data_IF_686790283092
#
_entry.id   IF_686790283092
#
_cell.length_a   1.000
_cell.length_b   1.000
_cell.length_c   1.000
_cell.angle_alpha   90.00
_cell.angle_beta   90.00
_cell.angle_gamma   90.00
#
_symmetry.space_group_name_H-M   'P 1'
#
loop_
_entity.id
_entity.type
_entity.pdbx_description
1 polymer ?
#
# COMPACT_ATOMS: atom_id res chain seq x y z
N UNK A 1 -6.66 10.84 -16.91
CA UNK A 1 -7.06 9.34 -17.50
C UNK A 1 -7.95 8.41 -16.68
N UNK A 2 -9.28 8.60 -16.13
CA UNK A 2 -9.68 8.00 -14.58
C UNK A 2 -11.04 8.26 -14.50
N UNK A 3 -11.67 8.24 -15.94
CA UNK A 3 -12.99 8.44 -16.15
C UNK A 3 -13.86 7.44 -16.63
N UNK A 4 -13.39 6.18 -16.54
CA UNK A 4 -14.00 5.16 -17.20
C UNK A 4 -13.75 3.56 -16.63
N UNK A 5 -12.85 3.25 -16.37
CA UNK A 5 -12.43 1.90 -15.72
C UNK A 5 -12.52 1.82 -13.87
N UNK A 6 -13.52 0.91 -14.08
CA UNK A 6 -14.03 1.03 -12.39
C UNK A 6 -13.63 -0.44 -11.53
N UNK A 7 -13.35 -1.62 -13.02
CA UNK A 7 -12.54 -2.89 -12.71
C UNK A 7 -11.50 -3.14 -13.50
N UNK A 8 -10.49 -3.60 -12.74
CA UNK A 8 -9.20 -4.59 -13.66
C UNK A 8 -9.14 -6.23 -13.66
N UNK A 9 -8.80 -6.32 -14.90
CA UNK A 9 -8.94 -8.08 -14.39
C UNK A 9 -7.52 -8.55 -14.36
N UNK A 10 -6.14 -8.01 -14.41
CA UNK A 10 -4.85 -8.26 -14.25
C UNK A 10 -4.15 -7.50 -13.35
N UNK A 11 -3.05 -8.17 -12.92
CA UNK A 11 -2.23 -7.27 -12.09
C UNK A 11 -1.55 -6.14 -12.29
N UNK A 12 -0.89 -6.57 -13.94
CA UNK A 12 -0.24 -5.22 -14.88
C UNK A 12 -1.64 -4.45 -15.01
N UNK A 13 -2.79 -4.38 -15.49
CA UNK A 13 -3.52 -3.58 -14.98
C UNK A 13 -3.63 -2.16 -13.64
N UNK A 14 -3.48 -2.83 -12.83
CA UNK A 14 -4.04 -2.66 -11.18
C UNK A 14 -2.33 -2.21 -11.52
N UNK A 15 -1.59 -2.28 -11.94
CA UNK A 15 0.17 -1.61 -11.91
C UNK A 15 0.10 -0.93 -12.58
N UNK A 16 -0.58 -0.72 -13.56
CA UNK A 16 -0.78 0.45 -14.57
C UNK A 16 -1.31 1.82 -13.83
N UNK A 17 -2.85 1.43 -13.17
CA UNK A 17 -3.13 2.39 -12.68
C UNK A 17 -2.14 3.33 -11.25
N UNK A 18 -1.69 2.43 -10.87
CA UNK A 18 -0.97 2.69 -9.38
C UNK A 18 0.10 3.01 -10.14
N UNK A 19 0.92 2.93 -11.29
CA UNK A 19 1.92 3.97 -11.77
C UNK A 19 1.47 5.28 -12.30
N UNK A 20 0.21 5.30 -12.89
CA UNK A 20 0.24 6.83 -12.96
C UNK A 20 -0.83 7.56 -11.99
N UNK A 21 -1.33 7.19 -10.62
CA UNK A 21 -1.75 7.29 -9.35
C UNK A 21 -0.74 7.92 -8.17
N UNK A 22 0.44 6.79 -8.11
CA UNK A 22 1.01 6.77 -7.47
C UNK A 22 2.14 7.10 -7.42
N UNK A 23 3.42 5.73 -8.38
CA UNK A 23 4.70 5.59 -8.70
C UNK A 23 5.33 6.78 -9.02
N UNK A 24 4.31 7.70 -9.72
CA UNK A 24 4.69 9.25 -10.50
C UNK A 24 4.72 9.99 -8.92
N UNK A 25 4.13 9.96 -8.30
CA UNK A 25 4.42 10.57 -6.79
C UNK A 25 5.65 10.61 -6.53
N UNK A 26 5.89 9.16 -6.25
CA UNK A 26 7.26 8.85 -5.94
C UNK A 26 8.35 9.52 -7.09
N UNK A 27 8.24 9.41 -8.01
CA UNK A 27 9.51 9.89 -9.39
C UNK A 27 9.59 11.74 -8.97
N UNK A 28 8.22 12.04 -8.93
CA UNK A 28 8.29 13.46 -8.53
C UNK A 28 9.12 14.22 -7.44
N UNK A 29 8.79 13.35 -6.33
CA UNK A 29 9.47 13.75 -5.05
C UNK A 29 11.14 13.27 -4.74
N UNK A 30 11.56 12.43 -5.78
CA UNK A 30 12.85 11.78 -5.82
C UNK A 30 13.28 13.31 -6.51
N UNK A 31 12.70 13.79 -7.75
CA UNK A 31 13.12 14.69 -8.34
C UNK A 31 12.83 16.21 -7.60
N UNK A 32 12.36 16.61 -6.85
CA UNK A 32 11.94 17.77 -5.78
C UNK A 32 12.92 17.43 -4.71
N UNK A 33 13.63 16.31 -4.75
CA UNK A 33 14.73 16.25 -3.66
C UNK A 33 16.21 16.39 -4.02
N UNK A 34 15.94 16.51 -5.33
CA UNK A 34 17.61 16.61 -6.16
C UNK A 34 18.25 14.90 -5.88
N UNK A 35 17.31 14.10 -6.17
CA UNK A 35 18.17 12.44 -5.47
C UNK A 35 18.72 12.15 -6.93
N UNK A 36 19.79 11.41 -7.00
CA UNK A 36 20.50 10.39 -7.82
C UNK A 36 19.56 9.46 -8.61
N UNK A 37 19.45 9.30 -9.76
CA UNK A 37 18.78 8.63 -10.94
C UNK A 37 18.36 7.14 -9.95
N UNK A 38 19.79 6.57 -9.39
CA UNK A 38 19.41 5.20 -8.83
C UNK A 38 18.54 5.29 -7.98
N UNK A 39 18.06 6.57 -7.48
CA UNK A 39 16.86 6.50 -6.07
C UNK A 39 15.29 6.02 -7.02
N UNK A 40 15.37 5.99 -8.30
CA UNK A 40 13.64 6.62 -9.00
C UNK A 40 13.28 5.46 -8.78
N UNK A 41 13.90 4.05 -9.53
CA UNK A 41 13.32 2.44 -9.05
C UNK A 41 12.33 2.40 -7.96
N UNK A 42 13.51 3.00 -6.69
CA UNK A 42 12.97 2.77 -4.80
C UNK A 42 12.07 3.72 -4.72
N UNK A 43 11.59 4.98 -5.46
CA UNK A 43 10.49 5.94 -5.14
C UNK A 43 9.84 5.37 -5.59
N UNK A 44 9.56 5.08 -6.89
CA UNK A 44 8.28 4.11 -7.66
C UNK A 44 7.92 2.96 -6.38
N UNK A 45 9.19 2.09 -6.39
CA UNK A 45 8.32 0.77 -5.19
C UNK A 45 7.77 1.40 -4.63
N UNK A 46 8.22 2.72 -3.71
CA UNK A 46 7.98 3.03 -2.54
C UNK A 46 6.11 3.45 -2.54
N UNK A 47 5.76 4.43 -3.71
CA UNK A 47 4.44 4.46 -4.36
C UNK A 47 3.74 3.69 -4.42
N UNK A 48 3.91 2.34 -5.26
CA UNK A 48 3.37 1.48 -5.38
C UNK A 48 3.26 0.77 -4.62
N UNK A 49 3.90 0.10 -3.42
CA UNK A 49 3.40 -0.71 -2.04
C UNK A 49 2.69 0.38 -0.94
N UNK A 50 2.71 1.56 -1.25
CA UNK A 50 1.76 2.31 -0.25
C UNK A 50 0.65 2.51 -0.75
N UNK A 51 0.57 2.43 -2.38
CA UNK A 51 -1.09 2.64 -3.18
C UNK A 51 -1.46 1.21 -2.79
N UNK A 52 -0.84 0.65 -2.94
CA UNK A 52 -1.46 -1.05 -2.80
C UNK A 52 -1.95 -1.43 -1.86
N UNK A 53 -0.89 -1.02 -0.26
CA UNK A 53 -1.63 -1.05 1.11
C UNK A 53 -3.20 -0.24 1.10
N UNK A 54 -3.47 1.08 0.44
CA UNK A 54 -4.67 1.79 0.57
C UNK A 54 -5.63 0.90 -0.32
N UNK A 55 -5.59 0.25 -1.14
CA UNK A 55 -6.75 -0.82 -1.54
C UNK A 55 -6.98 -1.75 -0.67
N UNK A 56 -5.91 -2.59 -0.16
CA UNK A 56 -6.50 -3.14 0.86
C UNK A 56 -6.72 -2.98 2.06
N UNK A 57 -6.40 -1.98 1.96
CA UNK A 57 -7.11 -1.23 3.35
C UNK A 57 -8.59 -0.94 3.42
N UNK A 58 -8.77 -0.43 2.15
CA UNK A 58 -10.14 0.38 1.63
C UNK A 58 -11.02 -0.17 0.58
N UNK A 59 -10.88 -1.67 0.65
CA UNK A 59 -12.07 -2.72 -0.15
C UNK A 59 -13.23 -2.43 0.05
N UNK A 60 -13.80 -2.35 1.53
CA UNK A 60 -15.19 -1.94 1.31
C UNK A 60 -15.51 -0.19 1.04
N UNK A 61 -15.01 0.45 1.42
CA UNK A 61 -15.31 1.63 0.56
C UNK A 61 -14.88 1.72 -0.91
N UNK A 62 -14.20 1.48 -1.53
CA UNK A 62 -13.92 0.82 -3.11
C UNK A 62 -14.99 0.60 -3.32
N UNK A 63 -15.40 -0.91 -2.97
CA UNK A 63 -16.61 -1.58 -3.68
C UNK A 63 -17.94 -0.48 -3.57
N UNK A 64 -18.28 0.24 -2.32
CA UNK A 64 -19.30 0.94 -2.23
C UNK A 64 -19.38 1.94 -3.14
N UNK A 65 -18.21 2.10 -3.69
CA UNK A 65 -18.04 3.24 -4.89
C UNK A 65 -18.46 2.68 -6.20
N UNK A 66 -18.50 1.68 -6.24
CA UNK A 66 -18.25 0.89 -8.01
C UNK A 66 -17.53 0.39 -8.50
N UNK A 67 -16.08 0.61 -7.48
CA UNK A 67 -14.69 0.51 -7.88
C UNK A 67 -14.27 -1.20 -6.92
N UNK A 68 -13.54 -1.69 -7.78
CA UNK A 68 -12.43 -3.04 -7.95
C UNK A 68 -11.18 -2.84 -8.07
N UNK A 69 -10.15 -2.15 -7.49
CA UNK A 69 -8.76 -2.19 -7.89
C UNK A 69 -7.73 -3.64 -8.06
N UNK A 70 -8.28 -4.33 -7.17
CA UNK A 70 -7.92 -5.65 -7.01
C UNK A 70 -8.18 -6.75 -8.07
N UNK A 71 -7.49 -7.56 -8.64
CA UNK A 71 -7.54 -8.20 -10.01
C UNK A 71 -8.39 -9.09 -10.06
N UNK A 72 -9.27 -9.13 -11.00
CA UNK A 72 -10.07 -10.10 -10.94
C UNK A 72 -9.36 -12.00 -11.22
N UNK A 73 -8.52 -11.92 -11.72
CA UNK A 73 -7.58 -13.13 -12.10
C UNK A 73 -7.27 -13.71 -10.74
N UNK A 74 -6.67 -12.26 -9.33
CA UNK A 74 -6.23 -12.54 -8.11
C UNK A 74 -7.11 -13.34 -7.32
N UNK A 75 -8.59 -12.59 -7.23
CA UNK A 75 -9.69 -13.20 -6.89
C UNK A 75 -10.24 -14.59 -7.04
N UNK A 76 -9.98 -14.73 -8.25
CA UNK A 76 -9.95 -15.82 -9.09
C UNK A 76 -9.18 -17.64 -7.98
N UNK A 77 -8.27 -16.86 -8.34
CA UNK A 77 -7.04 -18.08 -7.71
C UNK A 77 -7.55 -18.23 -6.44
N UNK A 78 -7.98 -17.30 -5.68
CA UNK A 78 -8.47 -17.75 -4.42
C UNK A 78 -10.17 -18.08 -4.41
N UNK A 79 -10.81 -18.03 -5.18
CA UNK A 79 -12.34 -18.55 -4.90
C UNK A 79 -12.91 -17.83 -4.57
N UNK A 80 -12.50 -16.36 -4.79
CA UNK A 80 -13.13 -15.03 -4.08
C UNK A 80 -14.40 -14.42 -5.61
N UNK A 81 -15.54 -14.09 -5.36
CA UNK A 81 -16.87 -13.50 -6.48
C UNK A 81 -16.80 -13.00 -6.23
N UNK A 82 -16.88 -12.17 -4.80
CA UNK A 82 -17.47 -10.32 -4.36
C UNK A 82 -16.39 -10.33 -3.69
N UNK A 83 -16.05 -8.93 -3.16
CA UNK A 83 -15.72 -8.23 -2.30
C UNK A 83 -16.80 -7.61 -1.41
N UNK A 84 -17.89 -7.50 -1.64
CA UNK A 84 -19.19 -7.01 -1.17
C UNK A 84 -19.08 -7.33 0.47
N UNK A 85 -19.07 -6.32 1.56
CA UNK A 85 -19.26 -6.79 2.77
C UNK A 85 -20.62 -7.59 3.11
N UNK A 86 -20.49 -8.97 4.01
CA UNK A 86 -21.03 -9.68 4.36
C UNK A 86 -21.69 -10.44 3.11
N UNK A 87 -21.19 -10.54 2.17
CA UNK A 87 -21.57 -11.81 1.40
C UNK A 87 -19.95 -12.34 0.55
N UNK A 88 -19.12 -12.05 1.17
CA UNK A 88 -17.67 -12.35 1.36
C UNK A 88 -17.74 -13.87 1.99
N UNK A 89 -16.65 -14.57 1.28
CA UNK A 89 -16.77 -15.80 1.84
C UNK A 89 -15.35 -15.31 2.69
N UNK A 90 -15.12 -15.42 3.76
CA UNK A 90 -14.23 -15.10 5.00
C UNK A 90 -13.13 -15.81 5.16
N UNK A 91 -12.91 -17.44 4.79
CA UNK A 91 -12.03 -18.09 5.08
C UNK A 91 -11.00 -17.83 3.68
N UNK A 92 -11.57 -17.68 2.64
CA UNK A 92 -11.21 -17.71 1.73
C UNK A 92 -10.73 -16.01 1.40
N UNK A 93 -11.39 -15.04 1.86
CA UNK A 93 -10.62 -13.65 2.09
C UNK A 93 -9.76 -13.59 2.94
N UNK A 94 -9.92 -14.53 4.01
CA UNK A 94 -8.77 -14.33 4.71
C UNK A 94 -7.28 -14.35 4.54
N UNK A 95 -7.22 -16.16 3.35
CA UNK A 95 -6.28 -16.29 2.99
C UNK A 95 -5.85 -15.43 1.85
N UNK A 96 -6.87 -14.63 0.84
CA UNK A 96 -6.15 -13.78 -0.41
C UNK A 96 -5.59 -12.84 0.56
N UNK A 97 -6.39 -12.29 1.58
CA UNK A 97 -5.36 -11.05 1.98
C UNK A 97 -4.01 -10.93 2.66
N UNK A 98 -3.63 -12.03 3.19
CA UNK A 98 -2.66 -12.69 3.64
C UNK A 98 -1.51 -12.29 2.45
N UNK A 99 -2.09 -13.47 1.27
CA UNK A 99 -1.44 -13.49 0.51
C UNK A 99 -0.69 -11.95 -0.04
N UNK A 100 -1.65 -11.08 -0.62
CA UNK A 100 -1.49 -9.70 -0.95
C UNK A 100 -0.37 -8.91 0.11
N UNK A 101 -1.06 -8.97 1.28
CA UNK A 101 -0.24 -8.17 2.39
C UNK A 101 1.30 -8.99 2.28
N UNK A 102 1.59 -10.25 2.25
CA UNK A 102 2.35 -10.33 1.92
C UNK A 102 3.65 -9.65 0.13
N UNK A 103 2.71 -10.01 -0.63
CA UNK A 103 2.90 -9.07 -1.92
C UNK A 103 3.73 -7.57 -1.11
N UNK A 104 2.15 -6.94 -0.37
CA UNK A 104 3.06 -5.64 -0.35
C UNK A 104 4.45 -5.33 0.77
N UNK A 105 4.38 -6.60 0.97
CA UNK A 105 5.67 -6.53 1.96
C UNK A 105 7.20 -6.87 1.46
N UNK A 106 7.15 -7.47 0.39
CA UNK A 106 8.13 -7.72 -0.87
C UNK A 106 8.81 -6.37 -1.54
N UNK A 107 7.30 -5.88 -1.42
CA UNK A 107 7.76 -4.60 -2.63
C UNK A 107 8.14 -3.20 -1.50
N UNK A 108 7.67 -3.36 -0.11
CA UNK A 108 7.76 -2.20 0.90
C UNK A 108 9.19 -2.18 0.78
N UNK A 109 9.30 -3.74 1.48
CA UNK A 109 11.34 -4.06 1.76
C UNK A 109 12.35 -3.78 0.46
N UNK A 110 11.92 -3.96 -0.70
CA UNK A 110 12.61 -3.31 -1.60
C UNK A 110 12.91 -1.64 -1.85
N UNK A 111 11.62 -1.13 -1.98
CA UNK A 111 11.24 0.63 -1.70
C UNK A 111 12.13 0.90 -0.11
N UNK A 112 12.62 0.36 0.70
CA UNK A 112 13.21 0.46 1.95
C UNK A 112 14.50 0.74 1.87
N UNK A 113 14.59 0.15 0.71
CA UNK A 113 16.83 -0.10 0.29
C UNK A 113 17.10 1.66 -0.35
N UNK A 114 15.91 1.97 -0.80
CA UNK A 114 16.25 3.79 -1.27
C UNK A 114 16.15 4.82 -0.82
N UNK A 115 15.55 4.41 0.94
CA UNK A 115 15.71 5.41 2.04
C UNK A 115 17.76 5.96 2.33
N UNK A 116 18.32 5.32 1.38
CA UNK A 116 19.96 5.35 1.70
C UNK A 116 20.02 6.64 0.89
N UNK A 117 19.43 6.96 -0.21
CA UNK A 117 19.59 7.81 -0.93
C UNK A 117 18.73 9.33 -0.72
N UNK A 118 18.16 9.37 0.34
CA UNK A 118 17.37 10.42 1.14
C UNK A 118 18.11 10.97 1.75
N UNK A 119 18.80 12.51 1.95
CA UNK A 119 19.33 13.16 2.57
C UNK A 119 18.57 13.60 4.31
N UNK A 120 19.39 13.06 5.37
CA UNK A 120 18.74 12.62 6.73
C UNK A 120 17.96 13.38 6.75
N UNK A 121 17.51 14.74 6.99
CA UNK A 121 16.54 15.19 7.40
C UNK A 121 15.00 15.29 6.72
N UNK A 122 15.37 14.94 5.16
CA UNK A 122 14.08 14.55 4.11
C UNK A 122 13.49 13.09 4.49
N UNK A 123 14.66 11.95 4.82
CA UNK A 123 14.54 10.97 5.38
C UNK A 123 13.90 10.43 6.47
N UNK A 124 13.51 11.37 7.41
CA UNK A 124 12.41 11.20 8.66
C UNK A 124 11.34 11.06 8.37
N UNK A 125 10.75 12.17 7.57
CA UNK A 125 9.17 12.03 7.39
C UNK A 125 8.98 10.77 6.34
N UNK A 126 9.84 10.54 5.43
CA UNK A 126 9.85 9.44 4.38
C UNK A 126 9.47 7.94 5.28
N UNK A 127 10.01 7.81 6.28
CA UNK A 127 10.71 6.46 7.27
C UNK A 127 10.19 6.67 8.05
N UNK A 128 9.37 7.47 8.85
CA UNK A 128 7.79 7.07 9.52
C UNK A 128 7.05 7.01 8.76
N UNK A 129 6.42 7.50 7.48
CA UNK A 129 5.18 7.03 6.50
C UNK A 129 5.36 5.86 6.64
N UNK A 130 6.64 4.94 5.96
CA UNK A 130 6.91 4.13 5.81
C UNK A 130 6.45 2.78 6.71
N UNK A 131 7.05 3.28 8.31
CA UNK A 131 6.71 2.62 9.43
C UNK A 131 5.22 2.26 9.68
N UNK A 132 4.86 3.27 9.30
CA UNK A 132 3.33 3.52 9.90
C UNK A 132 1.98 2.71 8.28
N UNK A 133 2.66 2.51 7.63
CA UNK A 133 1.92 1.85 6.46
C UNK A 133 2.42 0.49 6.85
N UNK A 134 3.44 0.05 6.83
CA UNK A 134 4.36 -1.54 7.65
C UNK A 134 3.28 -1.72 8.70
N UNK A 135 2.78 -0.78 9.94
CA UNK A 135 1.84 -1.15 11.02
C UNK A 135 0.88 -1.04 10.27
N UNK A 136 -0.17 -0.47 9.69
CA UNK A 136 -1.11 -0.76 8.95
C UNK A 136 -1.51 -2.91 8.37
N UNK A 137 -0.55 -2.93 7.11
CA UNK A 137 -0.20 -3.65 6.84
C UNK A 137 -0.36 -5.04 7.82
N UNK A 138 0.33 -4.87 8.84
CA UNK A 138 0.43 -6.12 9.78
C UNK A 138 -0.96 -6.32 10.82
N UNK A 139 -1.51 -5.08 11.06
CA UNK A 139 -2.77 -5.18 11.90
C UNK A 139 -4.12 -5.80 10.94
N UNK A 140 -4.04 -5.27 9.33
CA UNK A 140 -4.33 -6.40 8.56
C UNK A 140 -4.07 -7.69 8.36
N UNK A 141 -2.88 -7.88 7.88
CA UNK A 141 -2.60 -9.21 8.14
C UNK A 141 -3.00 -10.24 9.15
N UNK A 142 -2.99 -9.53 10.51
CA UNK A 142 -3.23 -10.76 11.54
C UNK A 142 -4.42 -10.39 11.93
N UNK A 143 -5.48 -9.87 11.03
CA UNK A 143 -7.16 -9.64 11.05
C UNK A 143 -7.38 -9.41 9.90
N UNK A 144 -7.64 -10.08 8.93
CA UNK A 144 -8.03 -9.31 7.51
C UNK A 144 -9.15 -9.19 7.50
N UNK A 145 -10.14 -9.23 8.18
CA UNK A 145 -11.82 -8.68 8.16
C UNK A 145 -11.60 -7.60 8.53
N UNK A 146 -10.63 -6.94 9.75
CA UNK A 146 -10.50 -5.40 10.12
C UNK A 146 -11.16 -4.23 9.08
N UNK A 147 -10.80 -4.75 7.82
CA UNK A 147 -11.21 -3.74 6.75
C UNK A 147 -12.53 -3.57 6.09
N UNK A 148 -13.38 -4.68 6.82
CA UNK A 148 -15.38 -4.60 6.92
C UNK A 148 -15.58 -3.68 8.08
N UNK A 149 -14.82 -4.14 9.48
CA UNK A 149 -14.94 -3.58 10.69
C UNK A 149 -14.82 -2.05 10.90
N UNK A 150 -13.77 -1.46 10.60
CA UNK A 150 -13.29 -0.23 10.43
C UNK A 150 -12.17 0.75 9.24
N UNK A 151 -11.84 1.60 9.50
CA UNK A 151 -10.66 2.32 8.82
C UNK A 151 -9.51 2.01 9.64
N UNK A 152 -8.50 0.82 9.20
CA UNK A 152 -7.25 0.83 10.18
C UNK A 152 -6.01 2.24 9.73
N UNK A 153 -5.93 2.78 10.49
CA UNK A 153 -5.35 4.00 10.95
C UNK A 153 -4.71 3.94 11.74
N UNK A 154 -3.53 4.37 11.94
CA UNK A 154 -2.88 4.49 13.36
C UNK A 154 -3.28 5.56 14.32
N UNK A 155 -3.23 5.92 15.45
CA UNK A 155 -3.50 6.73 16.32
C UNK A 155 -2.29 7.91 16.49
N UNK A 156 -3.23 8.98 17.07
CA UNK A 156 -2.10 10.38 17.10
C UNK A 156 -1.15 9.51 17.85
N UNK A 157 -1.36 8.82 19.08
CA UNK A 157 -0.11 8.24 20.24
C UNK A 157 0.81 7.68 19.33
N UNK A 158 0.38 6.42 18.41
CA UNK A 158 1.29 5.80 17.32
C UNK A 158 2.06 6.50 16.71
N UNK A 159 1.41 7.49 15.99
CA UNK A 159 2.18 8.51 15.28
C UNK A 159 3.36 8.96 16.06
N UNK A 160 3.12 9.99 17.19
CA UNK A 160 3.82 10.35 18.02
C UNK A 160 5.04 9.51 18.67
N UNK A 161 4.73 8.43 18.77
CA UNK A 161 5.86 7.21 19.41
C UNK A 161 6.72 6.66 18.12
N UNK A 162 6.03 6.09 16.56
CA UNK A 162 6.96 6.06 15.98
C UNK A 162 7.95 7.48 15.21
N UNK A 163 7.34 8.89 15.41
CA UNK A 163 8.31 10.01 15.14
C UNK A 163 9.24 9.94 16.24
N UNK A 164 9.04 9.49 17.23
CA UNK A 164 10.26 9.45 18.20
C UNK A 164 11.27 8.22 17.79
N UNK A 165 10.88 7.14 17.77
CA UNK A 165 11.67 6.53 16.79
C UNK A 165 12.53 6.13 15.65
N UNK A 166 11.53 7.43 14.63
CA UNK A 166 12.27 8.05 13.50
C UNK A 166 13.57 8.85 13.89
N UNK A 167 13.48 9.65 14.69
CA UNK A 167 14.41 10.52 14.92
C UNK A 167 15.71 9.92 15.60
N UNK A 168 15.46 8.90 16.74
CA UNK A 168 16.21 7.83 17.47
C UNK A 168 16.75 6.41 16.64
N UNK A 169 16.76 6.51 15.63
CA UNK A 169 17.05 5.11 14.70
C UNK A 169 17.26 5.42 13.84
N UNK A 170 17.78 6.67 13.01
CA UNK A 170 18.50 6.97 12.02
C UNK A 170 19.84 7.17 12.20
N UNK A 171 20.98 6.70 12.44
CA UNK A 171 22.09 6.51 13.13
C UNK A 171 23.08 6.21 11.39
#
# INVERSE_FOLDING_TARGET
MDTKKDEYETMEETLEYIYGSAEVIGLMMARLLDLDSESEEYACMLGRSMQYCNFLRDIEEDYRLGRRYMPMEEMQRFGIETLKPGEVDEEKFRVFMKEQIKQYFEWQEEAEKGLKYIPYRERVPVTLSSRLYKWTAKQIHSNPMVVYDRKVRPSKTRISVELLKAFSGIK
#
